data_IF_289253452476
#
_entry.id   IF_289253452476
#
_cell.length_a   1.000
_cell.length_b   1.000
_cell.length_c   1.000
_cell.angle_alpha   90.00
_cell.angle_beta   90.00
_cell.angle_gamma   90.00
#
_symmetry.space_group_name_H-M   'P 1'
#
loop_
_entity.id
_entity.type
_entity.pdbx_description
1 polymer ?
#
# COMPACT_ATOMS: atom_id res chain seq x y z
N UNK A 1 8.29 -20.93 -16.26
CA UNK A 1 6.89 -20.83 -16.09
C UNK A 1 6.61 -19.89 -14.89
N UNK A 2 5.46 -19.01 -14.20
CA UNK A 2 5.74 -17.97 -13.86
C UNK A 2 4.76 -19.14 -12.44
N UNK A 3 5.27 -18.71 -10.85
CA UNK A 3 4.96 -19.10 -10.13
C UNK A 3 4.42 -18.49 -9.36
N UNK A 4 3.23 -18.33 -8.03
CA UNK A 4 2.98 -17.72 -7.18
C UNK A 4 3.88 -17.81 -6.00
N UNK A 5 4.01 -16.95 -5.01
CA UNK A 5 4.78 -16.66 -4.29
C UNK A 5 4.46 -15.74 -3.05
N UNK A 6 4.97 -16.12 -1.77
CA UNK A 6 4.42 -15.05 -0.75
C UNK A 6 5.52 -13.80 -0.94
N UNK A 7 4.91 -12.57 0.26
CA UNK A 7 5.95 -11.94 0.15
C UNK A 7 7.26 -11.80 0.73
N UNK A 8 6.92 -13.12 2.03
CA UNK A 8 7.94 -13.65 2.63
C UNK A 8 8.95 -14.68 2.27
N UNK A 9 8.53 -14.95 0.99
CA UNK A 9 9.41 -16.02 0.36
C UNK A 9 10.62 -15.12 -0.24
N UNK A 10 10.55 -13.79 -0.20
CA UNK A 10 11.92 -13.06 -0.72
C UNK A 10 13.02 -13.41 0.48
N UNK A 11 13.93 -13.85 0.26
CA UNK A 11 14.93 -13.80 1.16
C UNK A 11 15.29 -12.22 2.12
N UNK A 12 15.20 -12.65 3.44
CA UNK A 12 15.50 -11.22 4.23
C UNK A 12 14.14 -10.34 4.56
N UNK A 13 13.01 -10.64 3.96
CA UNK A 13 11.68 -10.22 3.91
C UNK A 13 10.83 -10.74 5.14
N UNK A 14 10.60 -9.72 5.66
CA UNK A 14 9.59 -9.69 6.75
C UNK A 14 8.50 -8.91 6.60
N UNK A 15 7.39 -9.32 7.24
CA UNK A 15 6.01 -8.47 7.07
C UNK A 15 5.28 -8.62 8.48
N UNK A 16 4.51 -7.38 8.86
CA UNK A 16 4.25 -7.63 10.46
C UNK A 16 2.56 -6.23 9.61
N UNK A 17 1.87 -6.69 10.57
CA UNK A 17 0.52 -6.07 10.69
C UNK A 17 -0.25 -5.51 12.10
N UNK A 18 -0.60 -4.45 12.26
CA UNK A 18 -1.31 -4.02 14.06
C UNK A 18 -2.37 -3.58 13.20
N UNK A 19 -3.51 -3.80 14.07
CA UNK A 19 -5.01 -2.80 13.99
C UNK A 19 -5.82 -2.85 15.08
N UNK A 20 -6.18 -1.87 15.50
CA UNK A 20 -7.52 -2.14 16.02
C UNK A 20 -8.87 -1.51 15.39
N UNK A 21 -9.55 -3.46 15.74
CA UNK A 21 -10.38 -3.42 14.89
C UNK A 21 -11.94 -2.16 15.44
N UNK A 22 -11.57 -2.05 16.42
CA UNK A 22 -12.95 -1.32 17.36
C UNK A 22 -13.02 0.08 16.41
N UNK A 23 -11.68 0.71 16.46
CA UNK A 23 -11.44 1.95 15.79
C UNK A 23 -11.52 2.15 14.11
N UNK A 24 -10.86 0.50 13.18
CA UNK A 24 -11.33 0.67 12.09
C UNK A 24 -10.09 1.20 11.70
N UNK A 25 -8.67 0.97 12.00
CA UNK A 25 -7.62 1.86 11.72
C UNK A 25 -6.42 0.61 11.73
N UNK A 26 -5.39 0.86 11.15
CA UNK A 26 -4.06 -0.22 12.00
C UNK A 26 -2.35 0.51 10.93
N UNK A 27 -1.61 -0.44 10.79
CA UNK A 27 -0.63 -0.43 9.95
C UNK A 27 0.20 -1.40 9.68
N UNK A 28 1.16 -2.05 8.15
CA UNK A 28 1.26 -2.84 8.18
C UNK A 28 3.18 -1.98 7.76
N UNK A 29 4.06 -3.04 7.74
CA UNK A 29 5.63 -2.81 7.85
C UNK A 29 6.14 -3.88 6.77
N UNK A 30 7.02 -3.62 5.69
CA UNK A 30 7.50 -4.53 5.19
C UNK A 30 9.17 -4.09 5.43
N UNK A 31 9.59 -4.73 6.43
CA UNK A 31 11.16 -5.35 6.82
C UNK A 31 12.26 -6.03 5.76
N UNK A 32 13.27 -5.35 5.63
CA UNK A 32 14.41 -5.74 5.21
C UNK A 32 15.89 -5.51 6.38
N UNK A 33 15.89 -6.37 6.88
CA UNK A 33 16.64 -6.09 7.72
C UNK A 33 18.34 -5.73 7.55
N UNK A 34 18.84 -6.41 6.34
CA UNK A 34 20.00 -6.19 5.70
C UNK A 34 20.28 -5.17 4.87
N UNK A 35 19.12 -4.06 4.98
CA UNK A 35 18.91 -3.31 4.11
C UNK A 35 18.79 -3.09 2.33
N UNK A 36 17.78 -2.58 2.17
CA UNK A 36 16.93 -2.79 0.52
C UNK A 36 17.68 -1.61 -0.41
N UNK A 37 17.81 -1.70 -1.30
CA UNK A 37 17.77 -0.57 -2.10
C UNK A 37 16.39 0.07 -2.46
N UNK A 38 16.36 1.56 -2.29
CA UNK A 38 15.03 1.41 -2.44
C UNK A 38 14.91 2.76 -3.75
N UNK A 39 13.21 3.13 -4.34
CA UNK A 39 12.98 4.32 -4.57
C UNK A 39 11.31 3.98 -4.41
N UNK A 40 11.12 5.52 -4.76
CA UNK A 40 9.72 5.62 -4.83
C UNK A 40 8.87 6.32 -5.93
N UNK A 41 7.57 6.82 -6.03
CA UNK A 41 7.04 7.26 -6.49
C UNK A 41 5.63 7.90 -6.60
N UNK A 42 5.25 9.06 -6.40
CA UNK A 42 4.09 9.87 -5.17
C UNK A 42 3.11 10.43 -6.85
N UNK A 43 2.55 10.06 -7.03
CA UNK A 43 1.44 10.43 -8.07
C UNK A 43 -0.06 10.91 -7.60
N UNK A 44 -0.46 10.90 -6.37
CA UNK A 44 -1.79 11.55 -5.61
C UNK A 44 -1.17 13.03 -5.50
N UNK A 45 -2.58 13.60 -5.06
CA UNK A 45 -2.14 15.19 -4.96
C UNK A 45 -2.08 15.79 -3.65
N UNK A 46 -2.31 15.06 -3.04
CA UNK A 46 -2.83 15.08 -1.81
C UNK A 46 -1.70 13.80 -0.51
N UNK A 47 -0.08 13.57 -0.44
CA UNK A 47 0.35 12.58 -0.35
C UNK A 47 0.71 12.95 1.28
N UNK A 48 0.58 11.70 2.02
CA UNK A 48 1.33 11.85 3.23
C UNK A 48 2.16 10.55 3.00
N UNK A 49 3.25 11.13 3.14
CA UNK A 49 4.40 10.45 3.27
C UNK A 49 5.67 10.52 4.04
N UNK A 50 7.07 10.14 4.70
CA UNK A 50 7.88 10.17 5.76
C UNK A 50 8.99 9.77 4.52
N UNK A 51 10.02 9.97 4.67
CA UNK A 51 11.57 9.69 4.36
C UNK A 51 11.47 9.92 2.91
N UNK A 52 10.51 10.00 2.26
CA UNK A 52 10.96 10.02 0.45
C UNK A 52 11.91 10.80 0.20
N UNK A 53 12.09 12.20 0.35
CA UNK A 53 13.65 13.10 0.21
C UNK A 53 14.63 12.15 0.14
N UNK A 54 15.20 11.10 0.92
CA UNK A 54 16.21 10.37 1.09
C UNK A 54 16.50 9.46 -0.48
N UNK A 55 14.84 8.69 -0.49
CA UNK A 55 14.99 7.74 -1.71
C UNK A 55 15.35 8.28 -3.22
N UNK A 56 15.53 10.18 -3.39
CA UNK A 56 15.99 10.99 -4.44
C UNK A 56 17.51 10.15 -4.82
N UNK A 57 17.66 9.45 -6.29
CA UNK A 57 18.77 8.79 -6.25
C UNK A 57 20.04 9.73 -6.51
N UNK A 58 20.16 10.88 -6.48
CA UNK A 58 20.91 11.97 -6.06
C UNK A 58 21.36 11.96 -4.58
N UNK A 59 21.02 11.52 -4.03
CA UNK A 59 21.03 11.61 -2.40
C UNK A 59 21.63 10.51 -1.74
N UNK A 60 22.82 10.81 -0.96
CA UNK A 60 23.75 9.47 -0.39
C UNK A 60 23.65 8.33 0.01
N UNK A 61 22.22 8.27 0.92
CA UNK A 61 21.73 6.72 1.62
C UNK A 61 21.43 5.95 0.73
N UNK A 62 22.15 4.80 0.56
CA UNK A 62 21.57 3.76 -1.01
C UNK A 62 20.40 2.81 -0.10
N UNK A 63 20.21 2.73 1.15
CA UNK A 63 19.47 1.31 1.60
C UNK A 63 18.21 2.05 2.89
N UNK A 64 17.53 1.67 2.72
CA UNK A 64 16.38 1.75 4.13
C UNK A 64 16.28 0.19 5.00
N UNK A 65 15.57 0.30 5.49
CA UNK A 65 15.33 -0.89 6.41
C UNK A 65 14.12 -1.46 6.58
N UNK A 66 12.62 -0.38 6.40
CA UNK A 66 11.37 -1.10 6.42
C UNK A 66 10.88 0.11 5.31
N UNK A 67 9.76 -0.18 5.39
CA UNK A 67 8.48 0.53 4.76
C UNK A 67 7.33 0.30 5.25
N UNK A 68 6.66 1.61 5.90
CA UNK A 68 5.37 1.53 6.64
C UNK A 68 4.41 1.98 6.05
N UNK A 69 3.22 1.80 6.01
CA UNK A 69 1.87 1.92 5.30
C UNK A 69 0.89 1.76 6.51
N UNK A 70 0.49 2.86 6.92
CA UNK A 70 -0.49 3.14 7.68
C UNK A 70 -1.87 3.91 7.32
N UNK A 71 -2.89 3.47 8.35
CA UNK A 71 -4.15 4.65 8.22
C UNK A 71 -3.78 5.68 8.93
N UNK A 72 -4.71 6.53 9.65
CA UNK A 72 -4.82 7.77 10.19
C UNK A 72 -4.23 8.58 9.65
N UNK A 73 -3.89 8.90 8.46
CA UNK A 73 -3.87 10.53 7.36
C UNK A 73 -2.58 10.67 8.14
N UNK A 74 -1.97 11.96 7.64
CA UNK A 74 -1.03 12.46 8.31
C UNK A 74 -0.06 11.83 9.84
N UNK A 75 -1.50 11.76 10.76
CA UNK A 75 -1.27 11.24 11.74
C UNK A 75 -0.14 9.84 12.30
N UNK A 76 -0.88 9.16 11.36
CA UNK A 76 -0.10 7.72 10.60
C UNK A 76 1.25 7.62 10.90
N UNK A 77 1.74 8.64 10.11
CA UNK A 77 3.28 8.99 9.79
C UNK A 77 3.88 8.63 10.81
N UNK A 78 3.79 8.63 12.06
CA UNK A 78 4.45 8.14 13.57
C UNK A 78 4.26 7.04 13.91
N UNK A 79 3.59 6.41 13.16
CA UNK A 79 3.82 5.08 13.34
C UNK A 79 5.54 4.25 12.85
N UNK A 80 5.92 5.00 11.52
CA UNK A 80 7.33 4.84 10.72
C UNK A 80 8.34 4.94 12.27
N UNK A 81 7.74 5.68 13.49
CA UNK A 81 8.89 5.90 14.19
C UNK A 81 8.91 4.70 15.35
N UNK A 82 7.95 3.91 15.74
CA UNK A 82 7.89 2.45 16.26
C UNK A 82 8.16 1.42 15.49
N UNK A 83 8.48 1.45 14.60
CA UNK A 83 9.24 0.54 13.52
C UNK A 83 11.18 1.13 13.92
N UNK A 84 11.27 1.90 13.99
CA UNK A 84 12.85 2.79 13.93
C UNK A 84 13.21 2.21 15.21
N UNK A 85 12.48 2.39 16.65
CA UNK A 85 12.69 1.61 17.58
C UNK A 85 12.71 0.22 17.59
N UNK A 86 11.71 -0.51 17.03
CA UNK A 86 12.29 -1.90 16.99
C UNK A 86 13.74 -2.54 16.66
N UNK A 87 13.68 -1.58 15.06
CA UNK A 87 14.63 -2.19 14.37
C UNK A 87 16.09 -1.89 15.26
N UNK A 88 16.37 -0.63 15.65
CA UNK A 88 17.16 -0.60 16.85
C UNK A 88 17.56 -1.35 17.99
N UNK A 89 16.49 -1.66 18.27
CA UNK A 89 16.65 -2.61 19.28
C UNK A 89 17.02 -3.91 18.87
N UNK A 90 16.48 -4.30 17.84
CA UNK A 90 17.45 -5.56 17.19
C UNK A 90 18.53 -5.35 16.76
N UNK A 91 19.81 -4.55 16.78
CA UNK A 91 20.74 -4.20 16.06
C UNK A 91 20.52 -3.75 14.47
N UNK A 92 19.54 -3.71 13.80
CA UNK A 92 18.87 -3.02 12.59
C UNK A 92 19.64 -1.43 12.14
N UNK A 93 20.27 -1.53 11.25
CA UNK A 93 20.02 -0.05 10.76
C UNK A 93 21.78 0.27 10.83
N UNK A 94 21.83 1.47 10.31
CA UNK A 94 23.31 2.32 10.01
C UNK A 94 24.10 1.82 11.09
N UNK A 95 25.29 1.71 11.22
CA UNK A 95 26.42 2.00 12.40
C UNK A 95 26.71 3.12 12.62
N UNK A 96 26.47 4.15 13.37
CA UNK A 96 26.99 5.72 13.56
C UNK A 96 28.08 5.56 14.67
N UNK A 97 28.36 4.22 14.95
CA UNK A 97 29.08 4.28 16.06
C UNK A 97 28.59 4.36 17.14
N UNK A 98 28.04 5.69 18.01
CA UNK A 98 27.08 5.91 18.97
C UNK A 98 25.85 5.18 19.14
N UNK A 99 25.27 5.08 18.06
CA UNK A 99 23.96 4.06 17.32
C UNK A 99 23.63 3.85 16.34
N UNK A 100 22.58 2.83 16.40
CA UNK A 100 22.12 2.10 15.10
C UNK A 100 21.02 2.77 14.53
N UNK A 101 20.83 3.34 13.35
CA UNK A 101 20.10 4.68 12.84
C UNK A 101 19.30 3.65 11.91
N UNK A 102 18.06 3.04 12.27
CA UNK A 102 17.73 2.39 11.11
C UNK A 102 16.77 3.73 10.27
N UNK A 103 16.70 3.62 8.59
CA UNK A 103 15.93 4.17 7.94
C UNK A 103 14.55 3.34 7.66
N UNK A 104 13.60 4.54 7.92
CA UNK A 104 12.15 3.57 7.80
C UNK A 104 11.25 4.91 7.21
N UNK A 105 10.83 4.30 5.42
CA UNK A 105 10.25 4.98 5.26
C UNK A 105 8.56 4.71 5.30
N UNK A 106 7.42 5.89 4.89
CA UNK A 106 6.33 5.34 4.45
C UNK A 106 5.17 6.43 4.24
N UNK A 107 4.03 5.58 3.60
CA UNK A 107 3.03 6.51 3.47
C UNK A 107 2.04 6.31 4.53
N UNK A 108 0.73 7.54 4.63
CA UNK A 108 -0.35 7.12 5.23
C UNK A 108 -1.66 7.42 4.47
N UNK A 109 -2.47 6.25 4.55
CA UNK A 109 -3.93 6.58 3.84
C UNK A 109 -5.43 7.31 4.71
N UNK A 110 -6.03 7.58 4.70
CA UNK A 110 -7.37 8.22 5.30
C UNK A 110 -8.15 7.74 5.56
N UNK A 111 -8.37 7.17 6.56
CA UNK A 111 -9.42 6.17 7.22
C UNK A 111 -10.42 6.71 8.95
N UNK A 112 -9.86 7.93 8.63
CA UNK A 112 -10.64 8.80 9.84
C UNK A 112 -12.28 8.82 9.89
N UNK A 113 -12.43 8.82 8.58
CA UNK A 113 -13.80 8.98 8.47
C UNK A 113 -14.81 7.50 8.88
N UNK A 114 -13.68 6.56 9.13
CA UNK A 114 -14.28 5.21 9.52
C UNK A 114 -13.69 4.79 10.56
N UNK A 115 -14.79 3.94 11.85
CA UNK A 115 -14.69 3.98 13.26
C UNK A 115 -14.51 4.97 14.17
N UNK A 116 -13.60 5.28 14.86
CA UNK A 116 -13.11 6.47 15.49
C UNK A 116 -11.94 7.00 15.33
N UNK A 117 -12.08 8.00 14.97
CA UNK A 117 -10.84 9.25 14.36
C UNK A 117 -9.87 9.89 15.43
N UNK A 118 -10.01 9.57 16.79
CA UNK A 118 -8.95 9.98 17.25
C UNK A 118 -8.34 8.67 17.79
N UNK A 119 -8.46 7.95 17.43
CA UNK A 119 -7.11 6.51 17.41
C UNK A 119 -6.62 5.93 16.09
N UNK A 120 -5.19 6.55 16.08
CA UNK A 120 -4.56 6.28 14.95
C UNK A 120 -3.35 5.54 15.03
N UNK A 121 -2.85 5.28 14.10
CA UNK A 121 -1.41 4.14 13.96
C UNK A 121 -0.81 5.35 14.96
N UNK A 122 0.22 5.21 16.03
CA UNK A 122 1.49 5.50 16.57
C UNK A 122 2.79 4.72 16.94
N UNK A 123 3.11 5.23 17.29
CA UNK A 123 4.53 4.41 17.44
C UNK A 123 4.22 3.18 17.87
N UNK A 124 3.72 3.06 19.09
CA UNK A 124 3.20 1.76 19.74
C UNK A 124 2.57 0.55 19.00
N UNK A 125 1.64 1.09 17.70
CA UNK A 125 1.31 0.08 16.57
C UNK A 125 2.03 -0.33 15.88
N UNK A 126 2.52 1.10 15.32
CA UNK A 126 4.27 0.43 15.09
C UNK A 126 4.72 -0.09 14.99
N UNK A 127 5.56 -0.01 16.41
CA UNK A 127 6.36 -1.24 17.11
C UNK A 127 6.08 -2.82 17.31
N UNK A 128 3.98 -2.50 17.48
CA UNK A 128 3.81 -3.85 17.46
C UNK A 128 3.40 -4.72 16.25
N UNK A 129 3.32 -3.61 15.11
CA UNK A 129 3.30 -4.57 13.87
C UNK A 129 4.75 -4.79 13.05
N UNK A 130 5.76 -4.37 14.02
CA UNK A 130 6.99 -4.99 13.69
C UNK A 130 7.29 -6.29 14.58
N UNK A 131 6.78 -6.53 16.04
CA UNK A 131 6.36 -7.69 16.36
C UNK A 131 5.83 -9.08 15.83
N UNK A 132 4.75 -8.37 15.47
CA UNK A 132 3.84 -9.24 14.46
C UNK A 132 4.61 -9.95 13.16
N UNK A 133 5.42 -9.32 12.46
CA UNK A 133 6.69 -10.16 11.50
C UNK A 133 6.88 -11.48 11.80
N UNK A 134 7.27 -11.40 12.86
CA UNK A 134 8.12 -12.66 13.53
C UNK A 134 6.96 -14.20 13.47
N UNK A 135 5.96 -14.00 13.21
CA UNK A 135 4.76 -14.98 13.29
C UNK A 135 4.63 -15.40 11.38
N UNK A 136 5.59 -14.91 10.39
CA UNK A 136 5.13 -15.18 8.72
C UNK A 136 3.82 -15.62 8.67
N UNK A 137 3.07 -14.69 9.25
CA UNK A 137 1.23 -14.56 8.71
C UNK A 137 1.19 -13.40 7.97
N UNK A 138 0.43 -12.68 6.64
CA UNK A 138 0.16 -11.94 6.26
C UNK A 138 -1.17 -11.91 6.05
N UNK A 139 -1.86 -11.31 6.54
CA UNK A 139 -3.32 -11.55 6.42
C UNK A 139 -4.03 -10.45 5.49
N UNK A 140 -4.97 -10.39 4.83
CA UNK A 140 -5.89 -9.72 3.94
C UNK A 140 -7.14 -9.38 4.26
N UNK A 141 -7.48 -8.02 3.45
CA UNK A 141 -8.81 -7.35 3.80
C UNK A 141 -9.00 -6.65 4.88
N UNK A 142 -9.56 -6.58 5.84
CA UNK A 142 -9.42 -5.62 7.13
C UNK A 142 -8.33 -5.56 7.90
N UNK A 143 -7.19 -5.55 7.11
CA UNK A 143 -6.20 -6.02 8.55
C UNK A 143 -5.08 -4.71 7.92
N UNK A 144 -4.58 -4.79 9.14
CA UNK A 144 -3.21 -3.68 8.57
C UNK A 144 -3.37 -2.00 8.56
N UNK A 145 -2.82 -1.46 7.48
CA UNK A 145 -3.53 -0.42 6.99
C UNK A 145 -4.40 -0.87 6.11
N UNK A 146 -5.07 -1.81 5.81
CA UNK A 146 -6.34 -1.64 5.08
C UNK A 146 -7.50 -1.82 6.28
N UNK A 147 -7.27 -2.10 7.33
CA UNK A 147 -8.82 -2.09 8.22
C UNK A 147 -9.77 -1.16 7.86
N UNK A 148 -9.46 0.40 8.02
CA UNK A 148 -10.08 1.65 7.93
C UNK A 148 -10.84 1.76 6.14
N UNK A 149 -9.69 1.03 5.48
CA UNK A 149 -9.90 1.84 4.02
C UNK A 149 -11.11 1.45 3.32
N UNK A 150 -11.50 2.46 2.83
CA UNK A 150 -12.92 2.14 1.88
C UNK A 150 -12.53 2.79 0.44
N UNK A 151 -13.71 3.01 -0.49
CA UNK A 151 -12.95 2.91 -1.65
C UNK A 151 -14.82 3.42 -2.37
N UNK A 152 -14.79 4.72 -3.31
CA UNK A 152 -15.88 4.91 -4.09
C UNK A 152 -16.67 5.71 -2.93
N UNK A 153 -16.10 6.67 -2.78
CA UNK A 153 -16.43 7.84 -1.93
C UNK A 153 -16.73 9.05 -2.41
N UNK A 154 -17.18 9.37 -3.82
CA UNK A 154 -17.44 9.95 -4.59
C UNK A 154 -18.62 11.00 -3.86
N UNK A 155 -19.75 9.70 -4.25
CA UNK A 155 -21.15 10.84 -3.59
C UNK A 155 -21.20 10.17 -2.03
N UNK A 156 -20.52 10.28 -1.49
CA UNK A 156 -20.68 10.33 0.39
C UNK A 156 -20.22 9.27 0.79
N UNK A 157 -19.90 8.83 2.26
CA UNK A 157 -19.61 7.49 2.67
C UNK A 157 -20.47 6.23 2.77
N UNK A 158 -21.59 6.70 2.62
CA UNK A 158 -23.27 6.00 2.39
C UNK A 158 -22.88 5.30 1.11
N UNK A 159 -22.92 5.59 0.14
CA UNK A 159 -22.12 5.10 -0.75
C UNK A 159 -20.94 4.33 -1.38
N UNK A 160 -20.12 4.37 -0.29
CA UNK A 160 -18.50 3.78 -0.22
C UNK A 160 -18.88 2.40 -0.35
N UNK A 161 -17.74 1.56 -0.39
CA UNK A 161 -17.79 0.64 -0.34
C UNK A 161 -16.64 0.26 0.84
N UNK A 162 -16.52 -1.22 1.42
CA UNK A 162 -14.82 -1.48 2.00
C UNK A 162 -14.08 -1.58 1.05
N UNK A 163 -13.09 -1.33 1.49
CA UNK A 163 -11.85 -1.56 0.68
C UNK A 163 -10.70 -2.61 1.46
N UNK A 164 -9.36 -2.74 1.72
CA UNK A 164 -8.90 -3.95 2.60
C UNK A 164 -7.41 -3.64 2.16
N UNK A 165 -6.50 -4.62 2.53
CA UNK A 165 -5.06 -4.61 2.18
C UNK A 165 -5.24 -5.69 1.63
N UNK A 166 -4.36 -6.00 0.31
CA UNK A 166 -3.94 -7.39 -0.11
C UNK A 166 -2.66 -7.76 -0.92
N UNK A 167 -1.77 -8.53 -0.68
CA UNK A 167 -0.93 -9.18 -0.85
C UNK A 167 -0.95 -10.37 -2.63
N UNK A 168 0.33 -10.33 -3.19
CA UNK A 168 0.47 -11.17 -4.14
C UNK A 168 2.12 -10.85 -4.66
N UNK A 169 2.37 -12.44 -4.68
CA UNK A 169 3.97 -12.43 -5.56
C UNK A 169 4.04 -13.85 -6.10
N UNK A 170 5.04 -12.98 -7.64
CA UNK A 170 5.34 -14.31 -8.89
C UNK A 170 7.05 -14.36 -8.36
N UNK A 171 7.30 -15.66 -9.11
CA UNK A 171 8.63 -16.18 -9.22
C UNK A 171 8.91 -16.23 -10.86
N UNK A 172 9.81 -15.98 -11.47
CA UNK A 172 9.77 -16.58 -12.69
C UNK A 172 11.55 -16.39 -13.21
N UNK A 173 11.56 -18.22 -13.32
CA UNK A 173 13.36 -18.36 -13.11
C UNK A 173 14.08 -18.37 -11.87
N UNK A 174 14.70 -17.46 -11.39
CA UNK A 174 15.22 -16.56 -10.02
C UNK A 174 15.03 -15.37 -10.06
N UNK A 175 14.31 -14.72 -10.56
CA UNK A 175 13.70 -13.36 -10.21
C UNK A 175 12.44 -13.83 -9.83
N UNK A 176 12.00 -12.66 -8.56
CA UNK A 176 11.18 -12.61 -7.70
C UNK A 176 10.71 -10.95 -7.72
N UNK A 177 9.49 -11.23 -7.84
CA UNK A 177 8.61 -9.26 -7.39
C UNK A 177 7.05 -10.29 -6.49
N UNK A 178 7.43 -9.74 -5.31
CA UNK A 178 6.43 -9.54 -4.37
C UNK A 178 5.80 -8.24 -4.12
N UNK A 179 4.24 -8.17 -3.95
CA UNK A 179 3.97 -6.63 -3.18
C UNK A 179 3.14 -6.76 -1.64
N UNK A 180 2.66 -5.37 -1.47
CA UNK A 180 1.54 -5.28 -0.74
C UNK A 180 0.89 -3.95 -0.78
N UNK A 181 -0.49 -3.96 -1.31
CA UNK A 181 -1.22 -2.81 -1.25
C UNK A 181 -2.70 -2.33 -0.57
N UNK A 182 -2.52 -1.45 0.25
CA UNK A 182 -3.88 -0.63 0.94
C UNK A 182 -4.56 -0.14 -0.15
N UNK A 183 -5.91 -0.09 -0.33
CA UNK A 183 -7.03 0.71 -1.20
C UNK A 183 -7.52 1.36 -0.86
N UNK A 184 -7.38 2.89 -0.89
CA UNK A 184 -8.19 3.35 0.02
C UNK A 184 -9.01 4.53 -0.95
N UNK A 185 -9.40 3.97 -2.27
CA UNK A 185 -9.47 5.14 -3.25
C UNK A 185 -10.57 5.51 -3.18
N UNK A 186 -10.58 6.87 -3.73
CA UNK A 186 -12.00 7.39 -4.19
C UNK A 186 -13.02 7.23 -5.80
N UNK A 187 -12.18 6.44 -6.22
CA UNK A 187 -12.51 5.81 -7.39
C UNK A 187 -13.57 4.38 -7.21
N UNK A 188 -13.47 3.54 -8.34
CA UNK A 188 -13.81 2.01 -8.38
C UNK A 188 -12.82 1.19 -8.55
N UNK A 189 -12.52 0.41 -7.80
CA UNK A 189 -11.70 -1.12 -8.36
C UNK A 189 -12.59 -1.92 -9.42
N UNK A 190 -11.78 -2.14 -10.40
CA UNK A 190 -11.97 -2.88 -11.26
C UNK A 190 -10.90 -4.10 -11.36
N UNK A 191 -11.86 -5.22 -12.42
CA UNK A 191 -10.81 -6.35 -12.54
C UNK A 191 -10.39 -5.95 -13.79
N UNK A 192 -9.39 -5.70 -13.75
CA UNK A 192 -8.02 -5.63 -14.82
C UNK A 192 -8.25 -6.28 -16.63
N UNK A 193 -8.82 -7.35 -16.18
CA UNK A 193 -8.83 -8.66 -17.19
C UNK A 193 -10.27 -8.41 -17.85
N UNK A 194 -11.29 -8.56 -17.18
CA UNK A 194 -13.00 -8.57 -17.34
C UNK A 194 -13.37 -7.07 -17.39
N UNK A 195 -12.35 -6.16 -16.63
CA UNK A 195 -13.33 -4.71 -16.63
C UNK A 195 -14.95 -4.41 -15.81
N UNK A 196 -15.00 -5.75 -15.06
CA UNK A 196 -16.03 -5.68 -13.89
C UNK A 196 -15.79 -4.63 -13.21
N UNK A 197 -16.99 -4.09 -12.16
CA UNK A 197 -16.33 -3.35 -11.41
C UNK A 197 -16.88 -3.82 -10.16
N UNK A 198 -15.75 -4.43 -8.88
CA UNK A 198 -15.30 -5.39 -8.37
C UNK A 198 -16.41 -4.49 -6.89
N UNK A 199 -15.64 -2.82 -6.46
CA UNK A 199 -16.28 -2.38 -5.46
C UNK A 199 -15.75 -0.94 -5.83
N UNK A 200 -16.79 -0.03 -5.64
CA UNK A 200 -17.15 1.27 -5.43
C UNK A 200 -18.21 2.27 -5.48
N UNK A 201 -18.21 3.33 -6.21
CA UNK A 201 -19.87 4.18 -6.10
C UNK A 201 -21.11 3.09 -5.91
N UNK A 202 -21.67 2.95 -4.76
CA UNK A 202 -22.55 1.66 -4.72
C UNK A 202 -24.01 2.06 -4.71
N UNK A 203 -24.79 2.14 -5.28
CA UNK A 203 -26.17 2.90 -5.36
C UNK A 203 -27.28 1.82 -5.48
N UNK A 204 -27.75 1.29 -4.05
CA UNK A 204 -28.70 -0.38 -4.65
C UNK A 204 -28.09 -1.60 -4.23
N UNK A 205 -27.37 -2.05 -3.42
CA UNK A 205 -26.50 -2.80 -3.98
C UNK A 205 -25.74 -3.38 -5.48
N UNK A 206 -25.55 -2.07 -6.29
CA UNK A 206 -24.88 -1.92 -7.79
C UNK A 206 -23.60 -1.13 -7.84
N UNK A 207 -22.82 -1.32 -8.09
CA UNK A 207 -21.56 -0.42 -8.59
C UNK A 207 -21.91 0.27 -9.73
N UNK A 208 -21.85 2.03 -9.45
CA UNK A 208 -21.85 2.74 -10.59
C UNK A 208 -20.72 2.99 -10.90
N UNK A 209 -19.85 3.66 -12.55
CA UNK A 209 -19.35 4.04 -13.14
C UNK A 209 -18.83 5.67 -12.00
N UNK A 210 -17.26 5.58 -11.10
CA UNK A 210 -17.19 6.63 -10.46
C UNK A 210 -16.55 8.43 -11.52
N UNK A 211 -16.10 7.20 -12.67
CA UNK A 211 -15.18 8.58 -14.00
C UNK A 211 -17.01 9.20 -14.70
N UNK A 212 -17.83 8.45 -14.94
CA UNK A 212 -19.12 8.73 -15.66
C UNK A 212 -19.75 9.77 -15.03
N UNK A 213 -19.68 9.40 -13.48
CA UNK A 213 -20.99 10.59 -12.38
C UNK A 213 -20.11 12.30 -12.42
N UNK A 214 -18.43 11.73 -12.52
CA UNK A 214 -18.12 12.94 -12.56
C UNK A 214 -17.74 13.83 -13.78
N UNK A 215 -17.86 13.03 -15.18
CA UNK A 215 -17.99 14.01 -16.42
C UNK A 215 -19.85 14.59 -16.26
N UNK A 216 -21.02 13.64 -15.71
CA UNK A 216 -22.31 13.58 -15.93
C UNK A 216 -22.42 15.03 -14.95
N UNK A 217 -21.66 15.33 -13.77
CA UNK A 217 -21.69 16.37 -12.53
C UNK A 217 -20.37 17.30 -13.04
N UNK A 218 -19.76 17.43 -14.51
CA UNK A 218 -18.65 18.26 -14.20
C UNK A 218 -18.97 20.03 -13.63
N UNK A 219 -19.90 19.92 -13.83
CA UNK A 219 -20.57 21.73 -14.02
C UNK A 219 -21.21 22.13 -12.72
N UNK A 220 -21.36 20.93 -11.70
CA UNK A 220 -22.08 21.02 -10.47
C UNK A 220 -20.32 20.48 -9.49
N UNK A 221 -19.80 19.25 -9.77
CA UNK A 221 -18.74 19.23 -8.74
C UNK A 221 -17.79 20.10 -8.96
N UNK A 222 -17.84 21.18 -7.48
CA UNK A 222 -15.92 21.75 -8.14
C UNK A 222 -14.82 21.44 -7.47
N UNK A 223 -15.19 19.95 -6.59
CA UNK A 223 -13.52 19.23 -6.04
C UNK A 223 -14.36 17.46 -5.73
N UNK A 224 -13.59 16.57 -5.68
CA UNK A 224 -13.68 15.28 -5.43
C UNK A 224 -13.30 15.58 -3.84
N UNK A 225 -14.25 14.82 -2.90
CA UNK A 225 -14.08 14.29 -1.62
C UNK A 225 -12.59 14.39 -1.67
N UNK A 226 -12.43 14.50 -0.34
CA UNK A 226 -10.79 14.38 0.16
C UNK A 226 -10.56 13.15 1.05
N UNK A 227 -9.44 12.83 1.30
CA UNK A 227 -9.04 11.35 2.14
C UNK A 227 -8.66 9.84 1.14
N UNK A 228 -8.40 10.33 -0.37
CA UNK A 228 -8.25 8.78 -0.52
C UNK A 228 -6.91 8.94 -0.90
N UNK A 229 -6.57 7.33 -1.07
CA UNK A 229 -4.94 6.78 -0.92
C UNK A 229 -5.01 5.75 -1.18
N UNK A 230 -4.27 5.09 -2.22
CA UNK A 230 -3.82 3.97 -2.19
C UNK A 230 -2.30 3.79 -2.45
N UNK A 231 -2.05 2.75 -1.25
CA UNK A 231 -0.72 3.02 -0.78
C UNK A 231 -0.10 1.79 -0.90
N UNK A 232 1.16 1.50 -1.61
CA UNK A 232 2.02 -0.26 -1.65
C UNK A 232 3.52 0.01 -2.07
N UNK A 233 3.52 -1.15 -1.85
CA UNK A 233 5.21 -1.28 -1.54
C UNK A 233 5.55 -2.55 -2.41
N UNK A 234 6.04 -2.62 -3.20
CA UNK A 234 6.83 -4.23 -4.28
C UNK A 234 8.22 -4.36 -3.44
N UNK A 235 8.20 -5.65 -3.48
CA UNK A 235 9.88 -6.12 -3.45
C UNK A 235 10.25 -7.12 -4.30
N UNK A 236 11.92 -7.03 -4.94
CA UNK A 236 12.19 -7.59 -5.64
C UNK A 236 14.07 -8.37 -4.97
N UNK A 237 13.69 -9.38 -5.36
CA UNK A 237 15.72 -9.78 -5.33
C UNK A 237 16.32 -9.48 -6.17
N UNK A 238 16.02 -8.85 -7.27
CA UNK A 238 16.74 -8.61 -8.22
C UNK A 238 17.70 -7.02 -8.10
N UNK A 239 18.78 -7.12 -8.17
CA UNK A 239 19.76 -6.34 -8.35
C UNK A 239 19.84 -4.57 -9.06
N UNK A 240 19.38 -3.75 -7.79
CA UNK A 240 18.63 -2.29 -8.70
C UNK A 240 19.67 -1.35 -8.13
N UNK A 241 19.38 -0.30 -8.92
CA UNK A 241 19.90 1.23 -8.25
C UNK A 241 18.94 1.40 -7.92
N UNK A 242 18.82 2.64 -7.44
CA UNK A 242 17.96 3.83 -6.30
C UNK A 242 17.31 4.43 -8.06
N UNK A 243 18.31 4.74 -8.88
CA UNK A 243 17.11 5.38 -10.04
C UNK A 243 16.37 3.99 -11.03
N UNK A 244 16.75 3.08 -10.83
CA UNK A 244 16.25 1.90 -11.34
C UNK A 244 14.87 1.14 -10.37
N UNK A 245 14.44 1.76 -9.34
CA UNK A 245 14.14 1.00 -7.96
C UNK A 245 12.31 2.56 -8.30
N UNK A 246 13.69 3.71 -8.76
CA UNK A 246 12.69 4.63 -8.92
C UNK A 246 11.47 4.80 -10.38
N UNK A 247 12.10 4.06 -10.82
CA UNK A 247 11.51 4.04 -12.07
C UNK A 247 10.51 2.99 -12.38
N UNK A 248 11.01 1.68 -11.48
CA UNK A 248 9.92 0.44 -11.24
C UNK A 248 8.61 1.24 -10.18
N UNK A 249 8.96 1.70 -9.76
CA UNK A 249 7.66 2.44 -8.75
C UNK A 249 7.02 2.95 -9.83
N UNK A 250 7.66 4.24 -10.79
CA UNK A 250 6.82 4.76 -11.78
C UNK A 250 5.87 3.98 -12.88
N UNK A 251 6.49 3.01 -12.98
CA UNK A 251 5.93 1.59 -13.99
C UNK A 251 4.37 1.08 -13.16
N UNK A 252 4.91 0.76 -11.87
CA UNK A 252 4.31 -0.04 -10.98
C UNK A 252 2.65 0.50 -10.94
N UNK A 253 2.57 2.27 -11.36
CA UNK A 253 1.33 3.01 -11.03
C UNK A 253 0.30 2.48 -12.20
N UNK A 254 0.78 1.77 -13.29
CA UNK A 254 0.28 1.21 -14.38
C UNK A 254 -0.57 0.20 -13.88
N UNK A 255 -0.53 -0.59 -12.67
CA UNK A 255 -1.10 -1.10 -11.60
C UNK A 255 -2.52 -0.88 -11.29
N UNK A 256 -2.49 0.28 -10.32
CA UNK A 256 -3.31 1.35 -10.16
C UNK A 256 -3.93 1.90 -10.95
N UNK A 257 -3.33 2.43 -12.37
CA UNK A 257 -4.59 2.79 -13.46
C UNK A 257 -5.26 1.55 -14.17
N UNK A 258 -4.89 0.21 -13.88
CA UNK A 258 -5.63 -0.94 -14.66
C UNK A 258 -6.47 -1.12 -13.79
N UNK A 259 -6.32 -0.87 -12.58
CA UNK A 259 -7.38 -1.48 -11.62
C UNK A 259 -7.99 -0.44 -10.55
N UNK A 260 -7.81 0.85 -10.81
CA UNK A 260 -8.62 2.07 -10.08
C UNK A 260 -9.54 2.72 -11.05
N UNK A 261 -10.36 3.64 -11.40
CA UNK A 261 -10.70 4.58 -12.20
C UNK A 261 -12.29 5.52 -11.42
N UNK A 262 -11.77 6.81 -10.91
CA UNK A 262 -10.12 7.72 -11.59
C UNK A 262 -9.74 7.14 -10.89
N UNK A 263 -8.25 7.77 -10.90
CA UNK A 263 -7.10 7.23 -10.40
C UNK A 263 -5.89 8.37 -10.31
N UNK A 264 -5.11 8.49 -9.31
CA UNK A 264 -4.18 9.76 -8.80
C UNK A 264 -4.48 11.38 -9.44
N UNK A 265 -5.99 11.43 -8.74
CA UNK A 265 -6.66 12.72 -8.46
C UNK A 265 -6.27 13.79 -7.73
N UNK A 266 -6.14 14.71 -7.53
CA UNK A 266 -6.29 15.84 -6.74
C UNK A 266 -5.91 15.59 -5.64
N UNK A 267 -7.22 14.66 -5.00
CA UNK A 267 -7.52 14.42 -3.54
C UNK A 267 -7.09 12.72 -3.43
N UNK A 268 -6.46 12.21 -4.02
CA UNK A 268 -5.67 11.07 -4.29
C UNK A 268 -4.22 11.18 -2.93
N UNK A 269 -3.61 10.42 -2.54
CA UNK A 269 -1.93 10.04 -1.97
C UNK A 269 -1.72 9.10 -2.73
N UNK A 270 -1.84 8.70 -3.71
CA UNK A 270 -1.27 7.52 -4.30
C UNK A 270 0.23 7.63 -4.03
N UNK A 271 0.68 6.34 -3.45
CA UNK A 271 1.91 5.95 -3.43
C UNK A 271 2.83 4.71 -3.83
N UNK A 272 3.74 5.02 -4.40
CA UNK A 272 4.32 3.19 -4.26
C UNK A 272 5.81 3.27 -4.29
N UNK A 273 6.05 1.98 -3.31
CA UNK A 273 7.60 2.05 -2.80
C UNK A 273 8.50 0.86 -3.56
N UNK A 274 9.37 0.74 -4.11
CA UNK A 274 10.80 -0.10 -4.31
C UNK A 274 11.28 -0.61 -3.82
N UNK A 275 11.48 -1.78 -3.17
CA UNK A 275 12.35 -2.35 -2.67
C UNK A 275 13.37 -3.00 -3.42
N UNK A 276 14.31 -3.51 -3.22
CA UNK A 276 15.61 -4.49 -3.50
C UNK A 276 16.13 -5.45 -2.92
N UNK A 277 16.19 -6.45 -2.59
CA UNK A 277 17.12 -7.13 -1.46
C UNK A 277 18.46 -7.10 -2.60
N UNK A 278 19.23 -6.92 -3.58
CA UNK A 278 20.27 -7.02 -4.33
C UNK A 278 20.95 -8.48 -4.65
N UNK A 279 19.79 -9.58 -4.34
CA UNK A 279 20.53 -11.16 -4.40
C UNK A 279 20.74 -11.52 -6.34
N UNK A 280 20.01 -11.23 -7.16
CA UNK A 280 20.23 -11.56 -8.30
C UNK A 280 20.14 -11.31 -9.30
N UNK A 281 20.94 -11.18 -10.40
CA UNK A 281 21.17 -10.49 -11.96
C UNK A 281 19.52 -10.36 -12.45
N UNK A 282 19.41 -9.39 -13.44
CA UNK A 282 17.73 -9.44 -13.79
C UNK A 282 17.56 -8.57 -14.69
N UNK A 283 16.58 -8.60 -15.75
CA UNK A 283 16.22 -6.92 -16.66
C UNK A 283 15.26 -5.87 -15.67
N UNK A 284 15.63 -4.91 -15.61
CA UNK A 284 14.89 -4.05 -15.12
C UNK A 284 13.44 -3.91 -15.69
N UNK A 285 13.11 -3.88 -16.99
CA UNK A 285 12.00 -3.44 -17.65
C UNK A 285 11.28 -5.45 -17.33
N UNK A 286 12.05 -6.40 -17.21
CA UNK A 286 11.02 -7.68 -16.83
C UNK A 286 10.50 -7.66 -15.65
N UNK A 287 11.29 -6.83 -14.44
CA UNK A 287 10.44 -6.77 -13.06
C UNK A 287 9.58 -5.57 -12.98
N UNK A 288 9.51 -4.53 -14.24
CA UNK A 288 8.70 -3.19 -14.53
C UNK A 288 7.03 -4.26 -14.41
N UNK A 289 7.26 -5.18 -15.43
CA UNK A 289 6.41 -5.70 -15.88
C UNK A 289 5.28 -6.41 -14.88
N UNK A 290 6.24 -7.65 -14.18
CA UNK A 290 5.93 -7.99 -13.08
C UNK A 290 5.33 -7.46 -12.33
N UNK A 291 5.45 -6.14 -11.69
CA UNK A 291 5.40 -5.06 -10.59
C UNK A 291 3.91 -4.81 -11.23
N UNK A 292 3.62 -4.12 -12.03
CA UNK A 292 2.53 -4.41 -12.48
C UNK A 292 1.22 -5.27 -12.38
N UNK A 293 1.81 -6.32 -12.84
CA UNK A 293 0.57 -7.70 -12.51
C UNK A 293 0.90 -7.96 -11.03
N UNK A 294 1.56 -7.70 -10.14
CA UNK A 294 1.37 -7.97 -9.13
C UNK A 294 0.82 -6.78 -8.43
N UNK A 295 0.49 -5.80 -8.41
CA UNK A 295 0.00 -4.68 -7.71
C UNK A 295 -1.44 -4.60 -8.46
N UNK A 296 -1.43 -5.02 -9.77
CA UNK A 296 -2.96 -5.32 -10.13
C UNK A 296 -3.46 -6.36 -9.38
N UNK A 297 -2.98 -7.73 -8.89
CA UNK A 297 -3.62 -8.84 -7.95
C UNK A 297 -3.81 -8.34 -6.96
N UNK A 298 -2.71 -7.73 -6.05
CA UNK A 298 -2.64 -6.84 -4.66
C UNK A 298 -4.10 -5.96 -4.62
N UNK A 299 -4.52 -5.61 -5.62
CA UNK A 299 -5.90 -4.55 -5.30
C UNK A 299 -6.78 -5.29 -5.31
N UNK A 300 -6.88 -6.82 -6.49
CA UNK A 300 -8.14 -7.53 -6.63
C UNK A 300 -8.33 -8.03 -5.32
N UNK A 301 -7.34 -8.69 -4.46
CA UNK A 301 -6.92 -9.48 -3.47
C UNK A 301 -7.60 -8.48 -2.42
N UNK A 302 -7.42 -7.59 -2.22
CA UNK A 302 -7.51 -6.44 -1.24
C UNK A 302 -9.19 -6.41 -1.04
N UNK A 303 -9.61 -6.11 -2.29
CA UNK A 303 -11.41 -5.92 -2.47
C UNK A 303 -12.67 -7.40 -2.15
N UNK A 304 -11.30 -8.05 -2.63
CA UNK A 304 -12.37 -9.81 -2.72
C UNK A 304 -11.98 -10.69 -1.35
N UNK A 305 -10.76 -10.17 -0.47
CA UNK A 305 -10.63 -10.89 0.74
C UNK A 305 -11.31 -9.50 2.13
N UNK A 306 -11.71 -8.49 1.86
CA UNK A 306 -12.31 -7.34 2.58
C UNK A 306 -13.81 -8.20 3.30
N UNK A 307 -14.17 -7.52 4.23
CA UNK A 307 -15.31 -8.17 4.57
C UNK A 307 -16.14 -6.80 5.23
N UNK A 308 -17.33 -6.86 4.90
CA UNK A 308 -18.28 -6.16 5.44
C UNK A 308 -18.03 -5.97 6.76
N UNK A 309 -18.38 -4.18 6.96
CA UNK A 309 -17.89 -3.61 8.61
C UNK A 309 -17.95 -2.23 8.75
N UNK A 310 -18.41 -1.38 9.92
CA UNK A 310 -18.40 -0.03 9.92
C UNK A 310 -19.64 0.23 9.12
N UNK A 311 -20.63 0.13 9.02
CA UNK A 311 -21.25 0.63 8.16
C UNK A 311 -21.23 0.28 6.50
N UNK A 312 -19.81 -0.08 6.32
CA UNK A 312 -19.47 -0.53 4.87
C UNK A 312 -19.96 -1.60 4.30
N UNK A 313 -20.48 -1.81 2.78
CA UNK A 313 -20.54 -3.25 2.38
C UNK A 313 -19.12 -3.60 1.65
N UNK A 314 -18.96 -5.00 1.56
CA UNK A 314 -17.86 -5.56 0.75
C UNK A 314 -18.33 -6.36 -0.31
N UNK A 315 -17.04 -6.33 -0.88
CA UNK A 315 -17.58 -6.92 -2.56
C UNK A 315 -18.27 -8.42 -2.39
N UNK A 316 -18.00 -9.42 -1.14
CA UNK A 316 -18.64 -10.76 -1.23
C UNK A 316 -20.03 -10.56 -1.01
N UNK A 317 -20.68 -9.23 -0.39
CA UNK A 317 -21.82 -9.08 -0.25
C UNK A 317 -22.40 -8.03 -1.42
N UNK A 318 -22.15 -7.98 -2.61
CA UNK A 318 -22.88 -7.69 -3.59
C UNK A 318 -23.32 -8.85 -4.29
N UNK A 319 -22.61 -10.09 -3.87
CA UNK A 319 -23.04 -11.27 -4.89
C UNK A 319 -23.78 -11.94 -4.31
N UNK A 320 -24.89 -11.85 -2.94
CA UNK A 320 -25.85 -12.21 -2.40
C UNK A 320 -26.83 -11.38 -2.62
#
# INVERSE_FOLDING_TARGET
MMKEIKLTDIKGVKVGQYENQEAATGCSVVIVENGATAGVDVRGGGPATTETDLLNPINMVQQIHAVMLSGGSAFGLDAASGAMQYLEEHGVGFDMSVARVPIVCGASLFDLSVGNSHVRPDKEMGYKACQDSENDLIKEGNYGAGCGASVGKLLGFEHAMKGGIGTYGVQVGNVQVAGIVAVNACGNVIDYKTQEILAGVNIDKKCVSASQIILDQMDQLRKLPDGNTTIGCIVTNVKLTKAQCTKIAGISHNGYAKSIDPVHTMSDGDTIFVLSTNEVDGMVDAVGILAVEVISKCIQRAIKKAKSGYGLLAYQDLKK
#
